data_IF_572816311615
#
_entry.id   IF_572816311615
#
_cell.length_a   1.000
_cell.length_b   1.000
_cell.length_c   1.000
_cell.angle_alpha   90.00
_cell.angle_beta   90.00
_cell.angle_gamma   90.00
#
_symmetry.space_group_name_H-M   'P 1'
#
loop_
_entity.id
_entity.type
_entity.pdbx_description
1 polymer ?
#
# COMPACT_ATOMS: atom_id res chain seq x y z
N UNK A 1 -0.45 -18.17 -28.46
CA UNK A 1 -0.15 -20.19 -27.75
C UNK A 1 0.15 -19.78 -26.51
N UNK A 2 -0.41 -20.83 -25.61
CA UNK A 2 0.72 -20.88 -23.87
C UNK A 2 2.14 -21.37 -23.91
N UNK A 3 2.61 -20.48 -23.14
CA UNK A 3 3.94 -21.64 -23.20
C UNK A 3 3.50 -22.86 -22.30
N UNK A 4 4.06 -24.08 -22.49
CA UNK A 4 3.96 -24.97 -22.32
C UNK A 4 4.38 -25.19 -20.39
N UNK A 5 3.77 -25.99 -19.61
CA UNK A 5 3.69 -26.34 -18.43
C UNK A 5 5.78 -26.51 -17.93
N UNK A 6 6.44 -25.71 -17.42
CA UNK A 6 7.66 -26.47 -17.17
C UNK A 6 7.38 -27.34 -15.74
N UNK A 7 8.20 -28.39 -16.09
CA UNK A 7 7.71 -29.50 -14.28
C UNK A 7 8.91 -30.13 -13.91
N UNK A 8 9.79 -30.10 -13.20
CA UNK A 8 10.79 -30.48 -12.52
C UNK A 8 10.17 -31.99 -11.64
N UNK A 9 10.90 -32.71 -12.43
CA UNK A 9 10.90 -34.58 -11.61
C UNK A 9 11.85 -34.82 -10.59
N UNK A 10 11.50 -34.84 -9.23
CA UNK A 10 12.41 -34.91 -8.06
C UNK A 10 12.35 -36.09 -7.81
N UNK A 11 13.05 -37.37 -8.40
CA UNK A 11 13.13 -38.76 -8.01
C UNK A 11 14.56 -39.31 -8.13
N UNK A 12 14.99 -40.07 -7.03
CA UNK A 12 16.22 -40.77 -7.09
C UNK A 12 16.09 -42.29 -8.11
N UNK A 13 15.07 -42.48 -8.32
CA UNK A 13 14.59 -43.75 -9.04
C UNK A 13 14.71 -43.35 -10.47
N UNK A 14 16.06 -43.87 -11.00
CA UNK A 14 15.86 -43.88 -12.52
C UNK A 14 14.96 -44.38 -13.47
N UNK A 15 13.96 -45.31 -13.15
CA UNK A 15 12.84 -46.40 -13.97
C UNK A 15 11.81 -45.41 -13.56
N UNK A 16 11.83 -44.78 -12.69
CA UNK A 16 10.06 -43.86 -12.02
C UNK A 16 10.45 -42.65 -12.97
N UNK A 17 11.88 -41.75 -12.95
CA UNK A 17 11.37 -40.77 -13.42
C UNK A 17 11.83 -41.15 -15.02
N UNK A 18 11.96 -41.91 -16.04
CA UNK A 18 11.76 -42.22 -17.58
C UNK A 18 10.24 -42.65 -17.72
N UNK A 19 9.42 -43.19 -16.67
CA UNK A 19 7.97 -43.74 -16.68
C UNK A 19 7.41 -42.39 -16.67
N UNK A 20 7.66 -40.82 -15.44
CA UNK A 20 7.65 -39.98 -15.23
C UNK A 20 7.60 -39.02 -16.77
N UNK A 21 8.94 -39.09 -17.45
CA UNK A 21 9.05 -38.30 -18.36
C UNK A 21 8.53 -38.61 -19.68
N UNK A 22 7.71 -40.06 -19.70
CA UNK A 22 7.26 -40.67 -20.75
C UNK A 22 5.70 -40.37 -20.63
N UNK A 23 5.17 -39.93 -19.45
CA UNK A 23 3.66 -39.95 -19.14
C UNK A 23 3.93 -38.45 -19.58
N UNK A 24 4.44 -37.40 -18.94
CA UNK A 24 4.71 -35.68 -19.55
C UNK A 24 5.20 -35.60 -20.45
N UNK A 25 5.44 -36.46 -21.29
CA UNK A 25 6.19 -36.10 -22.57
C UNK A 25 5.40 -35.47 -23.49
N UNK A 26 4.79 -34.43 -23.38
CA UNK A 26 3.74 -33.74 -24.69
C UNK A 26 3.65 -32.01 -25.15
N UNK A 27 3.23 -31.59 -25.79
CA UNK A 27 3.10 -30.50 -26.59
C UNK A 27 2.84 -29.46 -25.74
N UNK A 28 2.16 -29.49 -24.39
CA UNK A 28 2.03 -29.10 -23.42
C UNK A 28 2.68 -28.94 -21.77
N UNK A 29 3.35 -29.93 -21.88
CA UNK A 29 4.63 -29.91 -20.82
C UNK A 29 5.96 -30.12 -21.45
N UNK A 30 6.96 -29.34 -20.84
CA UNK A 30 8.49 -29.51 -20.80
C UNK A 30 9.04 -29.78 -19.42
N UNK A 31 9.86 -31.13 -19.66
CA UNK A 31 10.67 -31.34 -18.51
C UNK A 31 11.60 -29.83 -18.26
N UNK A 32 11.79 -29.94 -17.17
CA UNK A 32 13.27 -28.96 -16.76
C UNK A 32 14.25 -30.17 -16.13
N UNK A 33 15.57 -30.38 -16.44
CA UNK A 33 16.41 -30.98 -15.59
C UNK A 33 16.68 -30.06 -14.37
N UNK A 34 16.64 -30.75 -12.80
CA UNK A 34 18.11 -29.83 -12.21
C UNK A 34 18.87 -30.03 -12.05
N UNK A 35 19.48 -29.00 -12.49
CA UNK A 35 20.87 -28.84 -12.67
C UNK A 35 21.97 -28.25 -11.41
N UNK A 36 20.84 -28.32 -10.17
CA UNK A 36 21.46 -27.62 -9.20
C UNK A 36 21.55 -26.10 -8.94
N UNK A 37 21.24 -25.21 -10.23
CA UNK A 37 20.92 -24.23 -10.30
C UNK A 37 19.01 -24.35 -9.68
N UNK A 38 18.67 -23.09 -8.99
CA UNK A 38 17.55 -22.27 -8.74
C UNK A 38 16.96 -22.65 -10.24
N UNK A 39 15.64 -23.44 -10.22
CA UNK A 39 15.06 -23.17 -11.49
C UNK A 39 13.94 -21.95 -11.42
N UNK A 40 14.69 -20.79 -11.85
CA UNK A 40 13.36 -19.51 -11.34
C UNK A 40 11.81 -19.78 -12.36
N UNK A 41 11.97 -20.74 -12.81
CA UNK A 41 10.77 -20.60 -14.05
C UNK A 41 9.63 -22.57 -13.98
N UNK A 42 10.03 -22.86 -12.91
CA UNK A 42 9.03 -23.86 -12.59
C UNK A 42 7.35 -23.51 -12.35
N UNK A 43 6.36 -24.34 -12.80
CA UNK A 43 5.48 -24.38 -12.38
C UNK A 43 4.89 -25.21 -11.31
N UNK A 44 5.04 -26.63 -11.97
CA UNK A 44 4.98 -28.04 -11.21
C UNK A 44 6.34 -28.65 -10.85
N UNK A 45 6.21 -29.11 -9.52
CA UNK A 45 7.58 -30.07 -8.79
C UNK A 45 6.66 -31.76 -8.72
N UNK A 46 7.16 -32.52 -9.24
CA UNK A 46 6.80 -34.22 -8.91
C UNK A 46 7.92 -34.30 -8.50
N UNK A 47 7.45 -35.00 -6.80
CA UNK A 47 8.40 -35.37 -5.50
C UNK A 47 7.81 -37.21 -5.35
N UNK A 48 8.66 -37.92 -5.06
CA UNK A 48 8.23 -39.35 -4.44
C UNK A 48 9.14 -39.43 -3.17
N UNK A 49 9.72 -38.21 -2.53
CA UNK A 49 10.30 -38.21 -1.62
C UNK A 49 10.59 -37.20 -0.78
N UNK A 50 11.17 -37.21 0.56
CA UNK A 50 11.49 -35.39 0.90
C UNK A 50 11.81 -34.76 0.25
N UNK A 51 11.78 -33.43 0.62
CA UNK A 51 12.52 -32.20 -0.10
C UNK A 51 13.98 -32.26 0.20
N UNK A 52 14.15 -32.18 1.30
CA UNK A 52 15.15 -32.38 2.43
C UNK A 52 16.21 -33.67 1.64
N UNK A 53 15.74 -34.89 0.50
CA UNK A 53 16.38 -35.93 0.47
C UNK A 53 16.14 -35.57 -1.28
N UNK A 54 15.84 -34.79 -1.69
CA UNK A 54 15.94 -34.26 -2.97
C UNK A 54 17.17 -33.69 -3.19
N UNK A 55 17.74 -33.78 -4.34
CA UNK A 55 18.92 -33.25 -4.66
C UNK A 55 18.61 -31.61 -5.77
N UNK A 56 17.59 -31.39 -5.39
CA UNK A 56 17.27 -29.75 -6.13
C UNK A 56 17.50 -28.81 -5.05
N UNK A 57 17.81 -27.78 -5.51
CA UNK A 57 17.86 -26.50 -5.09
C UNK A 57 16.07 -25.61 -5.59
N UNK A 58 16.07 -25.66 -4.68
CA UNK A 58 14.41 -24.88 -4.98
C UNK A 58 14.10 -23.71 -3.94
N UNK A 59 13.41 -22.77 -4.40
CA UNK A 59 13.09 -21.59 -3.88
C UNK A 59 11.81 -22.00 -3.01
N UNK A 60 12.00 -21.95 -1.67
CA UNK A 60 10.90 -22.88 -0.71
C UNK A 60 9.81 -21.62 -0.76
N UNK A 61 10.23 -20.55 -0.90
CA UNK A 61 9.30 -19.09 -0.89
C UNK A 61 8.03 -19.36 -2.10
N UNK A 62 8.70 -20.10 -3.39
CA UNK A 62 7.52 -19.52 -4.17
C UNK A 62 6.38 -21.17 -4.08
N UNK A 63 7.37 -22.02 -3.30
CA UNK A 63 6.11 -23.15 -2.58
C UNK A 63 5.00 -22.50 -1.50
N UNK A 64 5.37 -22.00 -0.66
CA UNK A 64 4.67 -21.31 0.17
C UNK A 64 3.65 -20.03 -0.22
N UNK A 65 4.17 -19.30 -1.26
CA UNK A 65 3.50 -18.60 -1.67
C UNK A 65 2.27 -18.80 -2.87
N UNK A 66 2.07 -20.42 -2.91
CA UNK A 66 1.80 -20.92 -3.88
C UNK A 66 1.81 -20.58 -5.53
N UNK A 67 3.22 -20.12 -5.95
CA UNK A 67 3.72 -19.65 -7.09
C UNK A 67 4.44 -20.94 -8.22
N UNK A 68 4.36 -21.74 -7.14
CA UNK A 68 4.73 -23.14 -8.02
C UNK A 68 3.70 -24.39 -7.13
N UNK A 69 3.54 -25.49 -7.86
CA UNK A 69 2.36 -26.59 -7.28
C UNK A 69 3.32 -27.69 -7.13
N UNK A 70 2.63 -28.11 -6.32
CA UNK A 70 4.11 -29.82 -5.96
C UNK A 70 2.60 -31.24 -6.31
N UNK A 71 3.16 -31.67 -7.01
CA UNK A 71 2.30 -33.03 -6.89
C UNK A 71 3.53 -34.16 -6.16
N UNK A 72 2.51 -34.72 -4.95
CA UNK A 72 3.53 -36.10 -4.59
C UNK A 72 3.31 -37.37 -4.55
N UNK A 73 3.78 -38.63 -5.58
CA UNK A 73 3.55 -39.96 -5.46
C UNK A 73 3.95 -40.62 -4.32
N UNK A 74 3.14 -41.21 -3.92
CA UNK A 74 3.30 -41.92 -2.62
C UNK A 74 2.75 -41.31 -1.73
N UNK A 75 2.94 -42.13 0.01
CA UNK A 75 2.05 -41.58 0.71
C UNK A 75 3.38 -40.63 2.07
N UNK A 76 2.31 -39.41 2.34
CA UNK A 76 2.64 -38.98 3.32
C UNK A 76 3.64 -37.42 3.32
N UNK A 77 3.58 -37.12 1.98
CA UNK A 77 4.40 -36.12 1.80
C UNK A 77 2.88 -35.01 1.20
N UNK A 78 3.75 -33.53 2.32
CA UNK A 78 2.47 -32.45 2.03
C UNK A 78 2.61 -31.61 0.67
N UNK A 79 1.34 -31.94 0.19
CA UNK A 79 1.72 -31.46 -1.62
C UNK A 79 0.49 -31.19 -1.55
N UNK A 80 -0.05 -29.74 -2.81
CA UNK A 80 -1.19 -29.52 -3.09
C UNK A 80 -2.12 -30.55 -4.02
N UNK A 81 -1.44 -31.78 -4.58
CA UNK A 81 -2.02 -33.07 -5.24
C UNK A 81 -1.37 -34.61 -4.58
N UNK A 82 -1.83 -35.03 -3.78
CA UNK A 82 -1.21 -36.95 -3.98
C UNK A 82 -1.76 -37.77 -4.92
N UNK A 83 -0.93 -38.16 -5.32
CA UNK A 83 -1.27 -39.58 -5.95
C UNK A 83 -0.69 -41.20 -5.60
N UNK A 84 -1.49 -42.15 -5.60
CA UNK A 84 -1.04 -43.19 -5.05
C UNK A 84 0.73 -43.90 -5.81
N UNK A 85 1.07 -44.94 -5.28
CA UNK A 85 2.22 -45.47 -6.34
C UNK A 85 2.12 -45.91 -7.33
N UNK A 86 1.17 -46.93 -7.69
CA UNK A 86 -0.36 -47.28 -8.32
C UNK A 86 -0.68 -46.59 -10.04
N UNK A 87 -0.34 -44.68 -9.16
CA UNK A 87 -1.08 -44.27 -10.45
C UNK A 87 -0.64 -44.16 -11.73
N UNK A 88 -1.98 -43.60 -12.78
CA UNK A 88 -1.49 -44.44 -14.30
C UNK A 88 -1.32 -43.02 -14.69
N UNK A 89 -0.09 -43.32 -15.65
CA UNK A 89 0.16 -41.71 -16.90
C UNK A 89 -0.36 -40.71 -16.80
N UNK A 90 -1.99 -40.86 -17.35
CA UNK A 90 -3.29 -40.29 -17.67
C UNK A 90 -3.36 -39.51 -16.12
N UNK A 91 -3.31 -40.28 -15.02
CA UNK A 91 -3.77 -39.29 -13.74
C UNK A 91 -2.63 -38.26 -13.35
N UNK A 92 -1.20 -38.94 -13.56
CA UNK A 92 -0.17 -37.83 -13.24
C UNK A 92 -0.10 -36.58 -13.91
N UNK A 93 0.05 -36.97 -15.68
CA UNK A 93 -0.59 -35.68 -16.21
C UNK A 93 -1.70 -34.88 -16.20
N UNK A 94 -2.83 -35.28 -15.63
CA UNK A 94 -3.73 -34.34 -15.52
C UNK A 94 -3.90 -33.79 -14.12
N UNK A 95 -3.06 -34.14 -13.30
CA UNK A 95 -2.45 -33.64 -11.86
C UNK A 95 -1.89 -32.58 -12.39
N UNK A 96 -0.27 -32.90 -13.53
CA UNK A 96 0.04 -31.69 -13.89
C UNK A 96 -0.57 -30.58 -14.56
N UNK A 97 -1.55 -31.09 -15.38
CA UNK A 97 -1.91 -29.99 -16.04
C UNK A 97 -2.75 -29.27 -15.12
N UNK A 98 -4.00 -29.52 -14.47
CA UNK A 98 -5.23 -28.76 -13.33
C UNK A 98 -4.04 -28.05 -12.62
N UNK A 99 -3.33 -28.66 -12.17
CA UNK A 99 -2.61 -27.96 -11.07
C UNK A 99 -1.49 -26.75 -11.55
N UNK A 100 -0.93 -27.15 -12.49
CA UNK A 100 -0.62 -25.79 -13.80
C UNK A 100 -1.27 -24.97 -13.58
N UNK A 101 -2.60 -24.94 -14.46
CA UNK A 101 -3.43 -23.83 -14.34
C UNK A 101 -4.23 -23.15 -13.34
N UNK A 102 -4.22 -23.82 -12.25
CA UNK A 102 -4.30 -23.67 -10.93
C UNK A 102 -3.20 -22.21 -10.63
N UNK A 103 -1.92 -22.52 -10.47
CA UNK A 103 -1.03 -22.13 -10.03
C UNK A 103 -0.89 -20.96 -11.18
N UNK A 104 -1.04 -21.22 -12.25
CA UNK A 104 -1.01 -19.92 -13.57
C UNK A 104 -1.91 -18.61 -13.01
N UNK A 105 -3.05 -19.30 -12.65
CA UNK A 105 -4.78 -18.64 -12.02
C UNK A 105 -3.75 -17.78 -10.83
N UNK A 106 -3.70 -18.38 -9.87
CA UNK A 106 -2.40 -17.72 -8.88
C UNK A 106 -2.02 -16.34 -8.76
N UNK A 107 -1.04 -16.87 -9.92
CA UNK A 107 0.03 -15.79 -9.64
C UNK A 107 -0.57 -14.39 -10.87
N UNK A 108 -1.56 -14.99 -11.75
CA UNK A 108 -2.44 -14.08 -12.54
C UNK A 108 -3.15 -12.94 -11.64
N UNK A 109 -3.61 -14.07 -10.84
CA UNK A 109 -4.67 -12.85 -9.59
C UNK A 109 -3.59 -12.01 -8.12
N UNK A 110 -2.06 -12.31 -8.24
CA UNK A 110 -1.30 -11.65 -7.60
C UNK A 110 -0.62 -10.83 -8.40
N UNK A 111 -0.47 -10.57 -9.30
CA UNK A 111 -0.19 -9.71 -10.14
C UNK A 111 -0.64 -8.71 -10.65
N UNK A 112 -2.54 -9.03 -10.62
CA UNK A 112 -3.50 -8.46 -10.85
C UNK A 112 -3.61 -7.25 -9.48
N UNK A 113 -3.85 -8.22 -8.37
CA UNK A 113 -3.82 -7.65 -7.12
C UNK A 113 -2.92 -6.26 -6.85
N UNK A 114 -1.13 -6.51 -7.37
CA UNK A 114 -0.22 -6.04 -7.17
C UNK A 114 -0.30 -4.47 -8.32
N UNK A 115 -0.76 -4.40 -9.17
CA UNK A 115 -0.98 -3.96 -10.11
C UNK A 115 -2.29 -2.84 -10.06
N UNK A 116 -3.20 -3.33 -9.15
CA UNK A 116 -4.21 -2.32 -8.85
C UNK A 116 -3.68 -1.63 -7.72
N UNK A 117 -3.09 -2.54 -6.44
CA UNK A 117 -2.70 -1.47 -5.20
C UNK A 117 -1.54 -0.39 -5.60
N UNK A 118 -0.68 -0.43 -6.99
CA UNK A 118 0.18 0.31 -7.66
C UNK A 118 -0.53 1.23 -7.68
N UNK A 119 -2.05 1.14 -8.79
CA UNK A 119 -2.70 2.16 -9.51
C UNK A 119 -3.43 3.54 -8.87
N UNK A 120 -3.93 2.37 -7.54
CA UNK A 120 -4.38 2.90 -6.23
C UNK A 120 -3.82 3.88 -5.64
N UNK A 121 -2.66 3.46 -5.27
CA UNK A 121 -1.71 4.35 -4.14
C UNK A 121 -1.25 5.41 -5.29
N UNK A 122 -0.81 5.24 -6.68
CA UNK A 122 -0.41 6.44 -7.61
C UNK A 122 -1.81 7.51 -8.00
N UNK A 123 -3.65 6.74 -7.83
CA UNK A 123 -4.62 7.79 -7.55
C UNK A 123 -4.75 8.81 -6.31
N UNK A 124 -3.97 7.98 -5.07
CA UNK A 124 -4.75 8.31 -3.76
C UNK A 124 -3.37 9.39 -3.35
N UNK A 125 -2.40 9.49 -3.85
CA UNK A 125 -1.40 10.03 -3.05
C UNK A 125 -1.10 11.25 -3.98
N UNK A 126 -0.20 11.73 -2.96
CA UNK A 126 0.07 13.70 -4.04
C UNK A 126 1.75 13.18 -4.04
N UNK A 127 2.15 13.00 -5.49
CA UNK A 127 3.44 12.62 -6.06
C UNK A 127 4.79 13.74 -5.16
N UNK A 128 4.25 14.88 -4.71
CA UNK A 128 5.26 15.69 -4.33
C UNK A 128 5.83 15.05 -2.88
N UNK A 129 4.72 14.89 -2.35
CA UNK A 129 5.15 14.54 -0.74
C UNK A 129 4.75 13.33 -0.36
N UNK A 130 4.28 12.35 -1.06
CA UNK A 130 3.83 11.02 -0.76
C UNK A 130 2.63 10.95 -0.05
N UNK A 131 1.61 11.52 0.52
CA UNK A 131 1.02 11.98 1.22
C UNK A 131 -0.42 11.75 0.66
N UNK A 132 -1.43 11.29 1.43
CA UNK A 132 -3.03 11.24 0.83
C UNK A 132 -3.02 12.21 -0.26
N UNK A 133 -3.75 12.18 -0.92
CA UNK A 133 -4.13 13.44 -2.19
C UNK A 133 -5.64 13.91 -1.86
N UNK A 134 -6.18 15.17 -2.31
CA UNK A 134 -7.53 15.59 -2.11
C UNK A 134 -8.43 14.60 -2.46
N UNK A 135 -8.43 13.56 -3.35
CA UNK A 135 -9.24 12.30 -3.92
C UNK A 135 -8.87 11.70 -2.79
N UNK A 136 -7.72 11.40 -1.89
CA UNK A 136 -8.07 10.53 -1.11
C UNK A 136 -8.63 10.79 0.49
N UNK A 137 -8.84 12.26 0.64
CA UNK A 137 -9.01 13.12 1.78
C UNK A 137 -10.54 13.09 1.52
N UNK A 138 -11.32 13.62 0.50
CA UNK A 138 -13.00 13.45 0.61
C UNK A 138 -13.37 11.63 0.33
N UNK A 139 -12.67 11.26 -0.18
CA UNK A 139 -13.03 9.86 0.42
C UNK A 139 -13.02 9.42 2.12
N UNK A 140 -12.15 9.36 2.51
CA UNK A 140 -11.84 9.35 4.13
C UNK A 140 -12.86 10.13 5.03
N UNK A 141 -13.12 11.47 4.59
CA UNK A 141 -14.09 11.88 5.31
C UNK A 141 -15.78 11.44 5.06
N UNK A 142 -16.02 10.98 3.60
CA UNK A 142 -16.71 10.07 3.62
C UNK A 142 -16.84 8.99 4.15
N UNK A 143 -15.75 8.22 4.02
CA UNK A 143 -15.78 6.76 4.80
C UNK A 143 -15.88 7.03 6.25
N UNK A 144 -14.81 7.94 7.27
CA UNK A 144 -14.97 7.95 8.88
C UNK A 144 -15.79 8.65 9.22
N UNK A 145 -16.24 10.06 8.11
CA UNK A 145 -17.75 10.77 8.47
C UNK A 145 -19.31 10.32 8.46
N UNK A 146 -19.07 9.90 7.39
CA UNK A 146 -20.39 9.21 6.68
C UNK A 146 -21.64 8.29 7.78
N UNK A 147 -22.59 8.39 7.32
CA UNK A 147 -23.93 7.84 7.96
C UNK A 147 -23.46 6.63 9.24
N UNK A 148 -23.61 7.21 10.47
CA UNK A 148 -23.39 5.72 11.50
C UNK A 148 -21.83 5.37 11.81
N UNK A 149 -21.09 6.17 11.12
CA UNK A 149 -19.86 5.43 11.49
C UNK A 149 -19.27 6.81 12.37
N UNK A 150 -19.62 7.79 12.53
CA UNK A 150 -18.79 8.78 13.64
C UNK A 150 -19.26 8.51 15.20
N UNK A 151 -18.43 7.94 15.62
CA UNK A 151 -18.47 7.38 17.54
C UNK A 151 -17.96 8.70 17.61
N UNK A 152 -18.28 9.81 18.23
CA UNK A 152 -17.90 10.90 19.07
C UNK A 152 -17.47 12.49 18.34
N UNK A 153 -16.77 13.14 18.45
CA UNK A 153 -16.33 14.44 18.29
C UNK A 153 -15.53 14.19 17.24
N UNK A 154 -15.06 14.78 16.10
CA UNK A 154 -14.22 15.09 15.62
C UNK A 154 -14.04 17.03 14.82
N UNK A 155 -12.74 16.94 14.62
CA UNK A 155 -12.33 18.29 14.63
C UNK A 155 -11.75 18.04 12.77
N UNK A 156 -12.11 19.03 12.07
CA UNK A 156 -11.63 18.92 10.47
C UNK A 156 -10.31 20.46 10.44
N UNK A 157 -9.50 20.37 10.61
CA UNK A 157 -8.33 21.63 10.77
C UNK A 157 -8.07 21.80 8.88
N UNK A 158 -7.81 22.89 8.28
CA UNK A 158 -6.92 23.56 6.97
C UNK A 158 -5.90 24.02 7.43
N UNK A 159 -4.33 23.19 7.28
CA UNK A 159 -3.17 23.82 7.58
C UNK A 159 -2.67 24.83 5.63
N UNK A 160 -2.20 25.90 5.76
CA UNK A 160 -1.65 26.81 4.83
C UNK A 160 -0.26 27.29 4.80
N UNK A 161 1.07 26.90 4.04
CA UNK A 161 2.15 26.99 4.69
C UNK A 161 2.23 28.30 4.24
N UNK A 162 2.63 29.56 5.16
CA UNK A 162 2.66 30.44 5.10
C UNK A 162 4.07 30.80 4.00
N UNK A 163 3.62 32.03 3.07
CA UNK A 163 4.71 33.04 2.30
C UNK A 163 5.32 31.83 1.42
N UNK A 164 5.47 30.51 1.62
CA UNK A 164 6.04 30.09 0.38
C UNK A 164 5.76 30.09 -0.89
N UNK A 165 5.58 31.39 -1.82
CA UNK A 165 5.81 31.84 -2.79
C UNK A 165 6.75 32.74 -2.72
N UNK A 166 7.51 33.43 -1.65
CA UNK A 166 8.24 34.07 -1.12
C UNK A 166 9.96 33.12 -1.28
N UNK A 167 9.48 32.19 -0.94
CA UNK A 167 10.67 30.97 -1.13
C UNK A 167 10.70 30.75 -2.46
N UNK A 168 9.92 30.39 -3.21
CA UNK A 168 9.70 30.44 -4.46
C UNK A 168 10.73 31.32 -5.30
N UNK A 169 10.42 32.32 -4.78
CA UNK A 169 10.91 33.62 -5.86
C UNK A 169 11.94 34.01 -5.40
N UNK A 170 12.50 33.66 -4.56
CA UNK A 170 13.48 34.04 -3.69
C UNK A 170 15.31 32.76 -4.17
N UNK A 171 14.03 31.55 -4.42
CA UNK A 171 14.96 30.33 -4.08
C UNK A 171 14.65 29.16 -5.28
N UNK A 172 13.73 29.89 -5.98
CA UNK A 172 13.52 28.46 -7.11
C UNK A 172 12.20 27.54 -6.52
N UNK A 173 11.44 27.17 -7.06
CA UNK A 173 10.23 26.12 -6.99
C UNK A 173 10.94 24.43 -6.68
N UNK A 174 11.98 24.54 -6.57
CA UNK A 174 12.74 23.08 -6.13
C UNK A 174 13.36 23.39 -4.55
N UNK A 175 13.33 24.64 -4.21
CA UNK A 175 13.82 24.87 -2.70
C UNK A 175 12.29 24.79 -1.85
N UNK A 176 11.11 25.01 -2.85
CA UNK A 176 9.96 25.23 -2.10
C UNK A 176 8.88 24.04 -2.17
N UNK A 177 9.91 22.84 -3.05
CA UNK A 177 8.83 21.51 -3.13
C UNK A 177 10.09 20.96 -1.97
N UNK A 178 10.93 21.32 -1.53
CA UNK A 178 12.18 20.49 -1.16
C UNK A 178 11.33 20.79 0.19
N UNK A 179 10.93 22.18 1.06
CA UNK A 179 10.18 22.59 1.56
C UNK A 179 8.68 22.23 2.30
N UNK A 180 8.32 21.77 0.99
CA UNK A 180 7.11 21.13 1.66
C UNK A 180 6.89 19.85 1.74
N UNK A 181 8.20 18.77 1.53
CA UNK A 181 8.35 17.66 1.52
C UNK A 181 8.78 17.63 3.01
N UNK A 182 9.33 18.59 3.40
CA UNK A 182 10.02 17.96 4.89
C UNK A 182 8.41 19.16 6.08
N UNK A 183 7.92 19.96 5.17
CA UNK A 183 6.50 19.86 6.52
C UNK A 183 5.64 18.81 6.51
N UNK A 184 5.79 18.40 5.20
CA UNK A 184 5.22 17.00 5.14
C UNK A 184 5.34 15.84 5.91
N UNK A 185 6.65 15.79 5.74
CA UNK A 185 7.15 14.86 6.84
C UNK A 185 7.29 14.80 8.34
N UNK A 186 6.97 16.68 8.82
CA UNK A 186 6.81 16.72 10.43
C UNK A 186 5.47 16.21 10.91
N UNK A 187 4.63 16.93 9.50
CA UNK A 187 3.05 16.69 9.71
C UNK A 187 2.95 15.19 10.04
N UNK A 188 3.15 14.33 9.20
CA UNK A 188 3.42 12.97 8.91
C UNK A 188 4.04 12.64 10.45
N UNK A 189 4.64 12.76 10.90
CA UNK A 189 5.69 12.00 12.17
C UNK A 189 4.26 12.51 13.55
N UNK A 190 4.06 14.04 13.22
CA UNK A 190 3.14 14.76 14.59
C UNK A 190 1.92 13.65 14.04
N UNK A 191 1.72 12.85 13.23
CA UNK A 191 0.06 12.71 13.32
C UNK A 191 -0.09 11.44 13.42
N UNK A 192 0.94 10.46 13.40
CA UNK A 192 1.43 9.04 12.93
C UNK A 192 0.79 8.21 14.24
N UNK A 193 -0.26 9.20 14.74
CA UNK A 193 -1.60 8.18 15.75
C UNK A 193 -2.75 8.80 15.99
N UNK A 194 -2.57 10.32 15.62
CA UNK A 194 -4.08 11.52 16.25
C UNK A 194 -5.26 11.06 14.97
N UNK A 195 -5.31 10.62 13.50
CA UNK A 195 -6.07 10.96 12.79
C UNK A 195 -5.54 10.73 11.59
N UNK A 196 -6.10 11.27 10.62
CA UNK A 196 -5.88 11.66 9.05
C UNK A 196 -5.55 12.64 8.56
N UNK A 197 -4.36 12.80 7.49
CA UNK A 197 -3.78 13.55 6.73
C UNK A 197 -3.44 13.61 5.25
N UNK A 198 -3.70 14.66 4.73
CA UNK A 198 -3.60 14.79 3.29
C UNK A 198 -3.14 16.41 2.89
N UNK A 199 -2.67 16.16 1.71
CA UNK A 199 -2.20 17.43 0.78
C UNK A 199 -3.12 17.65 0.12
N UNK A 200 -3.89 18.77 -0.03
CA UNK A 200 -5.18 19.16 -0.89
C UNK A 200 -4.92 20.04 -1.89
N UNK A 201 -3.98 20.23 -2.19
CA UNK A 201 -2.94 21.25 -3.00
C UNK A 201 -2.48 22.17 -2.91
N UNK A 202 -1.13 22.91 -3.51
CA UNK A 202 -0.11 23.74 -3.53
C UNK A 202 0.58 23.64 -1.87
N UNK A 203 0.11 24.83 -1.34
CA UNK A 203 0.40 24.84 0.05
C UNK A 203 -0.24 24.63 0.83
N UNK A 204 -1.57 23.63 0.91
CA UNK A 204 -2.52 23.22 1.50
C UNK A 204 -2.63 22.13 2.12
N UNK A 205 -2.75 21.60 3.20
CA UNK A 205 -2.64 20.32 4.17
C UNK A 205 -4.40 20.18 4.91
N UNK A 206 -4.94 19.00 4.59
CA UNK A 206 -5.88 19.06 5.30
C UNK A 206 -5.55 17.85 6.39
N UNK A 207 -6.23 18.06 7.91
CA UNK A 207 -5.66 17.41 9.01
C UNK A 207 -7.24 16.71 9.57
N UNK A 208 -7.96 15.08 9.52
CA UNK A 208 -8.81 14.82 10.17
C UNK A 208 -8.85 14.48 11.80
N UNK A 209 -9.12 15.09 12.78
CA UNK A 209 -8.94 14.46 14.36
C UNK A 209 -10.27 13.84 14.51
N UNK A 210 -10.04 12.43 15.17
CA UNK A 210 -11.22 11.88 15.98
C UNK A 210 -11.12 11.40 17.25
N UNK A 211 -12.39 11.97 18.16
CA UNK A 211 -11.99 11.67 19.65
C UNK A 211 -11.77 13.19 20.08
N UNK A 212 -11.75 14.32 19.29
CA UNK A 212 -11.71 15.31 19.12
C UNK A 212 -12.20 16.35 19.20
N UNK A 213 -12.80 17.10 20.62
CA UNK A 213 -14.10 17.93 20.75
C UNK A 213 -13.60 19.50 20.78
N UNK A 214 -14.87 20.48 20.72
CA UNK A 214 -14.14 21.46 20.84
C UNK A 214 -13.01 22.12 21.63
N UNK A 215 -13.09 22.09 22.91
CA UNK A 215 -12.19 22.27 24.01
C UNK A 215 -10.99 21.86 23.70
N UNK A 216 -10.81 20.60 23.27
CA UNK A 216 -9.10 20.17 22.99
C UNK A 216 -8.59 20.41 21.25
N UNK A 217 -9.59 20.57 20.39
CA UNK A 217 -9.06 21.32 18.99
C UNK A 217 -8.05 22.41 19.22
N UNK A 218 -8.17 23.34 19.60
CA UNK A 218 -7.51 24.55 19.60
C UNK A 218 -5.95 24.18 20.01
N UNK A 219 -6.22 23.60 21.29
CA UNK A 219 -3.90 22.94 21.81
C UNK A 219 -4.04 22.16 20.81
N UNK A 220 -4.90 21.05 20.19
CA UNK A 220 -4.11 19.87 19.68
C UNK A 220 -3.98 20.60 17.67
N UNK A 221 -4.55 21.37 17.29
CA UNK A 221 -4.82 21.94 16.11
C UNK A 221 -3.18 23.03 15.86
N UNK A 222 -3.08 23.45 17.14
CA UNK A 222 -2.35 24.70 17.12
C UNK A 222 -0.99 23.64 17.38
N UNK A 223 -0.73 22.58 18.17
CA UNK A 223 0.71 21.84 18.14
C UNK A 223 0.85 21.08 17.23
N UNK A 224 0.34 21.09 16.60
CA UNK A 224 0.37 19.92 14.89
C UNK A 224 1.19 21.08 13.99
N UNK A 225 0.53 23.11 13.89
CA UNK A 225 0.83 23.70 13.63
C UNK A 225 2.39 24.11 14.14
N UNK A 226 2.64 23.86 14.96
CA UNK A 226 4.02 24.28 16.05
C UNK A 226 5.17 23.49 15.31
N UNK A 227 4.67 22.55 15.65
CA UNK A 227 5.58 21.13 15.35
C UNK A 227 5.83 20.74 13.43
N UNK A 228 5.02 21.37 12.93
CA UNK A 228 5.30 21.32 11.31
C UNK A 228 6.22 22.49 10.98
N UNK A 229 5.94 23.64 11.46
CA UNK A 229 6.75 24.73 11.18
C UNK A 229 7.98 24.44 11.28
N UNK A 230 8.80 25.23 10.14
CA UNK A 230 10.49 25.21 10.12
C UNK A 230 11.17 26.61 10.63
N UNK A 231 12.23 26.35 11.21
CA UNK A 231 12.90 27.53 11.64
C UNK A 231 13.82 27.69 10.54
N UNK A 232 14.49 29.42 10.61
CA UNK A 232 14.76 30.21 9.58
C UNK A 232 16.42 29.29 10.30
N UNK A 233 17.44 28.89 9.32
CA UNK A 233 18.66 28.47 9.25
C UNK A 233 19.69 29.03 8.48
N UNK A 234 20.16 30.46 9.36
CA UNK A 234 21.08 31.55 7.82
C UNK A 234 22.84 30.46 8.36
N UNK A 235 22.86 29.39 8.79
CA UNK A 235 24.27 28.85 8.37
C UNK A 235 23.92 27.78 7.17
N UNK A 236 22.44 27.66 6.73
CA UNK A 236 22.44 26.45 5.74
C UNK A 236 21.57 27.43 4.58
N UNK A 237 21.45 28.66 4.33
CA UNK A 237 20.55 29.39 3.85
C UNK A 237 19.07 29.26 3.73
N UNK A 238 18.23 28.06 4.63
CA UNK A 238 17.22 27.87 4.80
C UNK A 238 16.10 29.00 5.50
N UNK A 239 15.08 29.04 4.24
CA UNK A 239 14.38 30.05 4.80
C UNK A 239 13.13 29.01 5.89
N UNK A 240 12.58 29.99 6.96
CA UNK A 240 11.67 29.67 7.58
C UNK A 240 10.39 29.76 7.14
N UNK A 241 9.43 28.59 7.59
CA UNK A 241 8.18 28.75 6.96
C UNK A 241 7.25 28.34 8.35
N UNK A 242 6.65 29.15 8.33
CA UNK A 242 5.25 29.04 9.50
C UNK A 242 4.17 28.40 8.72
N UNK A 243 3.08 28.13 9.56
CA UNK A 243 1.86 27.89 8.91
C UNK A 243 0.64 28.40 9.85
N UNK A 244 -0.32 28.60 8.91
CA UNK A 244 -1.71 29.13 9.05
C UNK A 244 -2.38 27.58 9.14
N UNK A 245 -3.32 27.77 10.60
CA UNK A 245 -4.55 26.88 10.07
C UNK A 245 -6.06 27.48 10.58
N UNK A 246 -7.10 26.42 10.19
CA UNK A 246 -8.48 26.98 10.80
C UNK A 246 -8.93 25.59 10.78
N UNK A 247 -9.72 25.50 11.83
CA UNK A 247 -10.43 24.56 12.19
C UNK A 247 -12.01 24.38 12.55
N UNK A 248 -12.34 23.45 12.26
CA UNK A 248 -14.56 23.20 12.70
C UNK A 248 -14.49 21.61 13.45
N UNK A 249 -15.17 21.88 14.21
CA UNK A 249 -15.36 20.48 14.80
C UNK A 249 -17.00 20.04 14.03
N UNK A 250 -17.22 18.92 14.30
CA UNK A 250 -18.37 18.11 13.55
C UNK A 250 -18.67 17.12 14.59
N UNK A 251 -20.07 17.35 14.61
CA UNK A 251 -20.72 16.63 15.70
C UNK A 251 -21.13 15.50 15.72
N UNK A 252 -21.93 14.57 16.66
CA UNK A 252 -22.09 13.16 16.18
C UNK A 252 -23.26 12.92 15.06
N UNK A 253 -22.83 11.59 14.60
CA UNK A 253 -23.44 11.17 13.23
C UNK A 253 -23.73 12.37 12.48
N UNK A 254 -22.81 12.76 11.69
CA UNK A 254 -22.55 14.07 10.82
C UNK A 254 -22.96 12.94 9.48
N UNK A 255 -24.07 14.14 8.55
CA UNK A 255 -24.28 13.90 7.42
C UNK A 255 -23.32 14.49 6.69
N UNK A 256 -23.06 14.18 4.87
CA UNK A 256 -22.49 14.53 3.97
C UNK A 256 -22.58 16.15 3.98
N UNK A 257 -23.97 17.02 4.95
CA UNK A 257 -23.82 18.33 4.19
C UNK A 257 -23.48 18.96 5.30
N UNK A 258 -23.40 18.09 6.35
CA UNK A 258 -22.74 18.95 7.93
C UNK A 258 -21.23 18.82 7.88
N UNK A 259 -20.95 17.82 7.11
CA UNK A 259 -19.18 17.68 6.58
C UNK A 259 -19.11 18.71 5.88
N UNK A 260 -19.23 18.35 4.87
CA UNK A 260 -19.07 20.10 3.94
C UNK A 260 -19.23 21.43 4.53
N UNK A 261 -20.23 21.51 5.08
CA UNK A 261 -20.29 23.12 6.10
C UNK A 261 -19.43 22.74 6.88
N UNK A 262 -18.43 21.91 7.62
CA UNK A 262 -17.57 21.81 8.92
C UNK A 262 -16.19 22.24 7.66
N UNK A 263 -15.98 21.86 6.85
CA UNK A 263 -14.83 22.32 5.84
C UNK A 263 -14.84 23.29 5.33
N UNK A 264 -16.29 24.26 4.84
CA UNK A 264 -16.25 25.44 4.76
C UNK A 264 -15.86 26.38 5.99
N UNK A 265 -16.51 25.81 7.01
CA UNK A 265 -15.94 26.77 8.20
C UNK A 265 -14.60 26.87 8.70
N UNK A 266 -13.94 25.71 8.21
CA UNK A 266 -12.59 25.21 8.78
C UNK A 266 -11.76 26.49 7.42
N UNK A 267 -12.31 26.25 6.29
CA UNK A 267 -11.87 27.13 5.33
C UNK A 267 -12.04 29.26 5.84
N UNK A 268 -12.75 29.19 6.08
CA UNK A 268 -13.40 30.58 6.61
C UNK A 268 -12.16 31.38 7.59
N UNK A 269 -12.18 30.30 8.56
CA UNK A 269 -11.31 30.27 10.01
C UNK A 269 -10.17 30.32 9.81
N UNK A 270 -9.58 29.50 8.75
CA UNK A 270 -8.07 29.61 7.79
C UNK A 270 -7.86 30.95 7.24
N UNK A 271 -8.43 31.42 6.23
CA UNK A 271 -8.37 32.65 5.65
C UNK A 271 -8.54 34.02 6.77
N UNK A 272 -9.10 34.01 7.87
CA UNK A 272 -9.14 34.09 9.01
C UNK A 272 -8.06 34.52 9.91
N UNK A 273 -7.39 33.76 9.85
CA UNK A 273 -5.64 33.27 10.36
C UNK A 273 -4.30 33.77 9.41
N UNK A 274 -5.09 33.56 8.18
CA UNK A 274 -4.02 34.75 7.49
C UNK A 274 -4.30 36.41 7.30
N UNK A 275 -5.35 36.67 7.31
CA UNK A 275 -5.81 38.42 7.67
C UNK A 275 -5.38 38.26 8.96
N UNK A 276 -5.19 37.99 9.78
CA UNK A 276 -4.62 38.02 11.12
C UNK A 276 -3.45 38.86 11.10
N UNK A 277 -2.75 37.74 10.46
CA UNK A 277 -1.44 38.25 10.59
C UNK A 277 -0.44 36.62 10.09
N UNK A 278 -1.45 35.65 10.08
CA UNK A 278 -0.58 34.89 9.68
C UNK A 278 0.34 33.33 11.15
N UNK A 279 0.74 32.90 10.73
CA UNK A 279 1.42 32.01 11.76
C UNK A 279 0.35 32.03 13.35
N UNK A 280 -0.67 31.12 12.89
CA UNK A 280 -1.51 31.10 13.87
C UNK A 280 -3.04 29.95 13.52
N UNK A 281 -3.63 29.76 14.59
CA UNK A 281 -4.72 29.04 14.26
C UNK A 281 -6.48 30.07 14.56
N UNK A 282 -7.25 29.36 14.24
CA UNK A 282 -8.21 29.82 14.61
C UNK A 282 -9.39 28.98 14.81
N UNK A 283 -10.52 29.06 15.70
CA UNK A 283 -11.96 28.70 15.81
C UNK A 283 -12.63 28.65 14.06
N UNK A 284 -13.49 27.98 13.70
CA UNK A 284 -14.67 28.54 12.90
C UNK A 284 -15.90 29.37 13.91
N UNK A 285 -16.57 30.23 13.83
CA UNK A 285 -17.25 31.08 14.32
C UNK A 285 -18.53 29.69 14.35
N UNK A 286 -19.09 30.09 15.65
CA UNK A 286 -20.27 29.04 15.68
C UNK A 286 -21.31 30.13 14.72
#
# INVERSE_FOLDING_TARGET
MSRPVRILLATRDQQRRRAWTDALKTTRCQIVEGNGEPADDIDILVIDQPLSESNVALDEDRLTRGQMGMVAVGVGLPADVSLPMDHSSRELRLACLLLAEIVRLRRQREASRRQERVLTHLALSDPLTGLPNRRAWDQQLAERLGEGRASGDCCIALLDVDLLHEVNDRLGHLEGDASLRRIADRLSDTMRRAGFLARLGGDEFGVLLEGVNEAKAASVVDLIRIQAAEDADDATGRFGLKLSAGWATVGEAPTKATINEAVRRADDALRQAKREGRNRTRPAAN
#
